data_IF_983047927731
#
_entry.id   IF_983047927731
#
_cell.length_a   1.000
_cell.length_b   1.000
_cell.length_c   1.000
_cell.angle_alpha   90.00
_cell.angle_beta   90.00
_cell.angle_gamma   90.00
#
_symmetry.space_group_name_H-M   'P 1'
#
loop_
_entity.id
_entity.type
_entity.pdbx_description
1 polymer ?
#
# COMPACT_ATOMS: atom_id res chain seq x y z
N UNK A 1 -7.29 22.95 -26.63
CA UNK A 1 -6.73 23.00 -26.00
C UNK A 1 -5.97 21.38 -25.03
N UNK A 2 -4.45 22.31 -25.57
CA UNK A 2 -3.52 20.84 -25.02
C UNK A 2 -3.64 20.00 -23.85
N UNK A 3 -4.23 19.13 -23.78
CA UNK A 3 -3.95 17.89 -22.36
C UNK A 3 -2.51 17.88 -21.68
N UNK A 4 -1.97 18.17 -20.53
CA UNK A 4 -0.63 18.14 -19.98
C UNK A 4 -0.31 16.56 -20.16
N UNK A 5 0.05 15.86 -20.54
CA UNK A 5 1.14 14.46 -20.39
C UNK A 5 1.91 14.09 -19.32
N UNK A 6 1.26 15.07 -18.08
CA UNK A 6 2.19 15.16 -16.56
C UNK A 6 1.20 14.26 -15.99
N UNK A 7 0.05 14.25 -15.67
CA UNK A 7 -0.61 13.26 -15.05
C UNK A 7 -0.44 11.62 -14.85
N UNK A 8 0.32 11.26 -16.18
CA UNK A 8 -0.46 10.14 -15.92
C UNK A 8 1.33 8.95 -15.77
N UNK A 9 2.08 10.14 -15.11
CA UNK A 9 3.53 9.71 -14.87
C UNK A 9 3.94 9.25 -13.18
N UNK A 10 2.70 9.55 -12.38
CA UNK A 10 2.93 9.78 -10.88
C UNK A 10 2.66 8.21 -10.54
N UNK A 11 1.64 7.44 -11.47
CA UNK A 11 1.20 6.11 -11.07
C UNK A 11 2.63 4.88 -11.61
N UNK A 12 3.57 5.93 -12.72
CA UNK A 12 4.14 4.43 -13.10
C UNK A 12 5.23 4.84 -12.22
N UNK A 13 5.38 4.74 -11.15
CA UNK A 13 6.93 4.75 -10.11
C UNK A 13 7.02 3.38 -9.15
N UNK A 14 5.78 2.47 -9.26
CA UNK A 14 6.85 1.76 -8.60
C UNK A 14 7.05 0.48 -9.70
N UNK A 15 8.03 0.43 -10.79
CA UNK A 15 8.19 -1.06 -11.29
C UNK A 15 9.19 -1.30 -11.49
N UNK A 16 10.44 -1.53 -10.14
CA UNK A 16 11.80 -1.42 -10.19
C UNK A 16 12.48 -2.80 -10.66
N UNK A 17 12.16 -3.29 -12.40
CA UNK A 17 13.04 -3.99 -12.91
C UNK A 17 13.62 -5.07 -12.23
N UNK A 18 13.37 -6.27 -11.58
CA UNK A 18 13.93 -7.38 -10.97
C UNK A 18 14.84 -7.85 -11.63
N UNK A 19 15.07 -7.74 -13.12
CA UNK A 19 16.33 -8.59 -14.06
C UNK A 19 17.35 -8.48 -14.09
N UNK A 20 17.74 -7.08 -13.90
CA UNK A 20 19.42 -6.62 -14.26
C UNK A 20 20.40 -7.43 -13.57
N UNK A 21 20.07 -7.83 -12.33
CA UNK A 21 21.35 -8.43 -12.05
C UNK A 21 21.12 -9.54 -10.97
N UNK A 22 20.32 -10.26 -11.35
CA UNK A 22 20.59 -11.81 -11.29
C UNK A 22 22.34 -12.54 -11.73
N UNK A 23 22.79 -12.15 -13.10
CA UNK A 23 23.54 -12.59 -13.34
C UNK A 23 25.06 -12.69 -12.65
N UNK A 24 25.17 -11.88 -11.51
CA UNK A 24 26.44 -11.41 -11.05
C UNK A 24 26.84 -12.37 -9.26
N UNK A 25 25.92 -13.31 -9.01
CA UNK A 25 26.25 -13.65 -8.46
C UNK A 25 27.09 -15.55 -8.29
N UNK A 26 28.90 -15.03 -8.14
CA UNK A 26 29.69 -16.00 -8.48
C UNK A 26 29.41 -17.32 -7.60
N UNK A 27 29.15 -18.74 -8.64
CA UNK A 27 30.46 -19.32 -8.97
C UNK A 27 30.84 -20.82 -7.86
N UNK A 28 29.30 -21.30 -7.81
CA UNK A 28 29.67 -22.53 -7.77
C UNK A 28 28.27 -23.37 -7.42
N UNK A 29 27.47 -24.50 -8.19
CA UNK A 29 26.73 -25.48 -7.77
C UNK A 29 25.68 -24.85 -8.94
N UNK A 30 25.47 -25.49 -10.40
CA UNK A 30 24.67 -25.43 -11.39
C UNK A 30 23.11 -25.65 -11.01
N UNK A 31 22.77 -26.65 -10.18
CA UNK A 31 21.09 -26.70 -9.91
C UNK A 31 20.50 -25.49 -9.19
N UNK A 32 21.47 -25.07 -7.72
CA UNK A 32 21.16 -23.77 -7.11
C UNK A 32 20.56 -22.28 -7.89
N UNK A 33 21.73 -22.19 -9.27
CA UNK A 33 21.52 -21.17 -9.84
C UNK A 33 20.08 -20.98 -10.83
N UNK A 34 19.71 -22.24 -11.32
CA UNK A 34 18.59 -22.46 -12.11
C UNK A 34 17.45 -22.26 -10.85
N UNK A 35 17.64 -22.65 -10.02
CA UNK A 35 16.08 -22.49 -8.80
C UNK A 35 16.28 -20.95 -8.84
N UNK A 36 17.25 -20.36 -8.58
CA UNK A 36 17.54 -19.29 -8.30
C UNK A 36 16.38 -18.25 -9.39
N UNK A 37 17.58 -18.66 -10.45
CA UNK A 37 17.17 -17.61 -11.66
C UNK A 37 15.69 -17.95 -12.03
N UNK A 38 14.90 -19.71 -11.66
CA UNK A 38 13.49 -19.71 -12.29
C UNK A 38 12.52 -18.75 -10.78
N UNK A 39 13.18 -18.76 -9.55
CA UNK A 39 12.47 -17.99 -8.88
C UNK A 39 12.14 -16.33 -9.33
N UNK A 40 13.69 -16.05 -9.82
CA UNK A 40 13.29 -14.65 -9.81
C UNK A 40 12.51 -14.05 -10.73
N UNK A 41 12.39 -15.04 -11.83
CA UNK A 41 11.46 -14.75 -13.18
C UNK A 41 9.85 -14.86 -12.47
N UNK A 42 9.87 -16.10 -11.86
CA UNK A 42 8.29 -16.36 -11.32
C UNK A 42 7.67 -15.04 -10.29
N UNK A 43 8.95 -15.06 -9.66
CA UNK A 43 8.39 -13.54 -8.82
C UNK A 43 8.48 -11.86 -9.72
N UNK A 44 8.69 -12.18 -10.54
CA UNK A 44 9.09 -10.87 -11.58
C UNK A 44 7.52 -10.64 -12.67
N UNK A 45 7.24 -12.37 -12.86
CA UNK A 45 6.11 -12.00 -13.41
C UNK A 45 4.65 -11.78 -12.85
N UNK A 46 4.72 -12.17 -11.31
CA UNK A 46 3.64 -11.84 -10.10
C UNK A 46 3.90 -10.52 -10.25
N UNK A 47 5.07 -9.72 -10.05
CA UNK A 47 4.92 -8.38 -9.99
C UNK A 47 4.45 -7.40 -10.88
N UNK A 48 4.87 -8.20 -12.10
CA UNK A 48 4.10 -7.47 -13.46
C UNK A 48 2.65 -7.61 -13.50
N UNK A 49 2.31 -8.90 -13.43
CA UNK A 49 0.67 -8.92 -13.35
C UNK A 49 0.25 -8.29 -12.23
N UNK A 50 0.23 -7.71 -11.15
CA UNK A 50 -0.21 -7.36 -10.53
C UNK A 50 0.07 -5.51 -10.88
N UNK A 51 1.11 -5.15 -11.35
CA UNK A 51 1.11 -3.65 -11.95
C UNK A 51 0.20 -3.30 -13.08
N UNK A 52 -0.06 -4.51 -14.44
CA UNK A 52 -0.65 -4.32 -15.50
C UNK A 52 -2.12 -4.74 -14.86
N UNK A 53 -2.47 -5.23 -13.88
CA UNK A 53 -4.05 -5.29 -13.62
C UNK A 53 -4.33 -4.17 -12.63
N UNK A 54 -3.32 -3.68 -11.69
CA UNK A 54 -3.68 -2.00 -11.18
C UNK A 54 -3.75 -1.01 -12.69
N UNK A 55 -2.86 -0.95 -13.23
CA UNK A 55 -2.87 0.13 -14.47
C UNK A 55 -4.14 0.04 -15.12
N UNK A 56 -4.85 -1.27 -15.56
CA UNK A 56 -5.84 -1.57 -15.51
C UNK A 56 -7.47 -0.99 -14.76
N UNK A 57 -7.11 -1.27 -13.89
CA UNK A 57 -8.42 -0.65 -13.01
C UNK A 57 -8.37 0.92 -12.85
N UNK A 58 -7.28 1.29 -12.32
CA UNK A 58 -7.52 2.78 -12.76
C UNK A 58 -7.49 3.53 -14.00
N UNK A 59 -7.20 2.61 -15.44
CA UNK A 59 -7.67 3.05 -16.59
C UNK A 59 -9.07 2.99 -17.03
N UNK A 60 -10.10 2.06 -16.55
CA UNK A 60 -11.75 1.42 -16.72
C UNK A 60 -11.80 3.02 -15.66
N UNK A 61 -11.47 3.15 -14.28
CA UNK A 61 -12.22 4.38 -13.78
C UNK A 61 -12.15 5.62 -14.59
N UNK A 62 -10.75 5.51 -15.39
CA UNK A 62 -11.09 6.99 -15.86
C UNK A 62 -12.02 7.14 -17.24
N UNK A 63 -12.33 5.82 -17.99
CA UNK A 63 -12.92 5.70 -19.15
C UNK A 63 -14.23 6.11 -18.26
N UNK A 64 -14.99 5.99 -17.73
CA UNK A 64 -16.21 5.71 -16.01
C UNK A 64 -16.38 7.35 -16.59
N UNK A 65 -15.11 7.99 -15.62
CA UNK A 65 -15.28 9.32 -14.97
C UNK A 65 -15.30 10.35 -16.76
N UNK A 66 -14.50 10.12 -18.00
CA UNK A 66 -14.62 10.78 -19.22
C UNK A 66 -16.21 10.01 -19.61
N UNK A 67 -16.87 9.44 -19.50
CA UNK A 67 -18.04 8.63 -19.73
C UNK A 67 -17.66 7.92 -21.15
N UNK A 68 -16.71 7.50 -21.38
CA UNK A 68 -16.34 6.14 -22.38
C UNK A 68 -17.35 4.80 -21.94
N UNK A 69 -17.40 4.41 -20.67
CA UNK A 69 -18.00 3.27 -20.11
C UNK A 69 -19.02 3.70 -19.50
N UNK A 70 -20.37 2.90 -18.85
CA UNK A 70 -21.38 3.09 -18.34
C UNK A 70 -20.67 2.76 -16.74
N UNK A 71 -21.24 2.53 -15.59
CA UNK A 71 -21.22 2.47 -14.31
C UNK A 71 -21.35 1.19 -14.21
N UNK A 72 -22.41 0.36 -14.49
CA UNK A 72 -22.18 -0.86 -14.81
C UNK A 72 -21.61 -1.47 -15.23
N UNK A 73 -21.12 -0.99 -16.88
CA UNK A 73 -19.76 -1.91 -16.97
C UNK A 73 -18.34 -1.76 -16.36
N UNK A 74 -18.34 -0.43 -15.53
CA UNK A 74 -17.07 -0.25 -14.87
C UNK A 74 -16.99 -1.39 -13.97
N UNK A 75 -18.55 -1.34 -12.97
CA UNK A 75 -18.80 -2.18 -12.10
C UNK A 75 -18.55 -3.89 -12.41
N UNK A 76 -18.97 -4.29 -13.04
CA UNK A 76 -19.01 -5.95 -13.92
C UNK A 76 -17.34 -6.14 -14.05
N UNK A 77 -16.76 -4.84 -14.37
CA UNK A 77 -15.23 -5.13 -14.66
C UNK A 77 -14.46 -5.46 -13.38
N UNK A 78 -15.04 -4.63 -12.47
CA UNK A 78 -14.21 -4.86 -11.02
C UNK A 78 -14.52 -5.83 -10.31
N UNK A 79 -15.90 -6.68 -10.74
CA UNK A 79 -16.04 -8.03 -9.97
C UNK A 79 -15.04 -8.76 -10.31
N UNK A 80 -14.78 -8.98 -12.16
CA UNK A 80 -13.81 -9.83 -12.70
C UNK A 80 -12.02 -9.18 -12.21
N UNK A 81 -12.00 -8.11 -11.85
CA UNK A 81 -10.59 -7.07 -11.53
C UNK A 81 -9.76 -7.91 -10.05
N UNK A 82 -11.43 -8.17 -9.09
CA UNK A 82 -10.90 -8.81 -7.67
C UNK A 82 -10.70 -10.10 -7.66
N UNK A 83 -11.44 -11.40 -8.77
CA UNK A 83 -10.81 -12.41 -9.37
C UNK A 83 -9.77 -12.53 -9.42
N UNK A 84 -9.28 -12.32 -10.63
CA UNK A 84 -7.71 -12.29 -11.64
C UNK A 84 -6.73 -11.88 -10.14
N UNK A 85 -7.48 -10.84 -9.59
CA UNK A 85 -6.08 -9.79 -8.27
C UNK A 85 -6.05 -11.43 -7.54
N UNK A 86 -7.11 -12.33 -6.96
CA UNK A 86 -6.85 -12.82 -5.75
C UNK A 86 -5.64 -14.31 -6.41
N UNK A 87 -6.48 -14.57 -7.93
CA UNK A 87 -5.41 -15.29 -9.02
C UNK A 87 -3.76 -15.08 -8.72
N UNK A 88 -3.61 -13.53 -8.63
CA UNK A 88 -2.17 -13.67 -8.99
C UNK A 88 -1.75 -13.77 -7.63
N UNK A 89 -2.25 -12.94 -6.45
CA UNK A 89 -1.58 -12.99 -5.22
C UNK A 89 -1.79 -14.91 -5.12
N UNK A 90 -2.36 -15.69 -5.14
CA UNK A 90 -2.08 -16.47 -4.93
C UNK A 90 -1.03 -17.68 -5.46
N UNK A 91 -0.77 -17.14 -6.62
CA UNK A 91 1.06 -17.05 -7.27
C UNK A 91 2.31 -17.42 -6.07
N UNK A 92 2.00 -16.18 -5.17
CA UNK A 92 3.08 -15.95 -4.21
C UNK A 92 3.52 -17.14 -3.47
N UNK A 93 2.09 -18.40 -2.97
CA UNK A 93 1.97 -19.46 -2.26
C UNK A 93 3.05 -20.85 -3.18
N UNK A 94 3.27 -20.29 -4.48
CA UNK A 94 3.42 -21.16 -4.97
C UNK A 94 5.10 -21.36 -5.71
N UNK A 95 5.66 -20.33 -4.95
CA UNK A 95 6.84 -19.58 -5.18
C UNK A 95 7.94 -20.59 -4.12
N UNK A 96 8.79 -20.94 -4.74
CA UNK A 96 10.37 -21.66 -3.70
C UNK A 96 11.48 -20.96 -3.55
N UNK A 97 10.87 -19.52 -2.63
CA UNK A 97 12.17 -18.70 -2.89
C UNK A 97 13.54 -19.11 -1.72
N UNK A 98 14.68 -19.15 -1.89
CA UNK A 98 15.88 -19.34 -1.57
C UNK A 98 15.39 -18.52 0.19
N UNK A 99 16.21 -19.18 1.32
CA UNK A 99 15.87 -18.14 2.43
C UNK A 99 15.91 -17.30 3.23
N UNK A 100 16.99 -16.63 2.42
CA UNK A 100 17.48 -15.34 2.19
C UNK A 100 16.03 -14.14 1.80
N UNK A 101 15.67 -14.62 0.60
CA UNK A 101 14.65 -14.00 0.02
C UNK A 101 13.01 -14.29 0.43
N UNK A 102 13.16 -14.95 1.64
CA UNK A 102 11.57 -15.16 2.14
C UNK A 102 10.39 -14.33 2.93
N UNK A 103 11.48 -13.57 3.34
CA UNK A 103 11.10 -12.25 3.84
C UNK A 103 10.74 -11.25 2.59
N UNK A 104 11.12 -11.24 2.18
CA UNK A 104 10.78 -9.76 0.51
C UNK A 104 9.45 -10.81 0.13
N UNK A 105 9.29 -11.88 -0.20
CA UNK A 105 8.13 -12.57 -0.80
C UNK A 105 7.20 -12.29 0.11
N UNK A 106 7.25 -12.34 1.52
CA UNK A 106 6.04 -12.00 2.45
C UNK A 106 5.82 -11.00 2.03
N UNK A 107 6.50 -9.82 2.66
CA UNK A 107 6.45 -8.30 2.41
C UNK A 107 5.62 -8.13 0.55
N UNK A 108 5.95 -8.78 -0.06
CA UNK A 108 5.11 -8.51 -1.68
C UNK A 108 4.12 -8.97 -1.94
N UNK A 109 3.65 -10.16 -1.41
CA UNK A 109 2.11 -10.81 -1.40
C UNK A 109 1.87 -9.77 -0.60
N UNK A 110 1.98 -9.63 0.79
CA UNK A 110 1.27 -8.66 2.03
C UNK A 110 1.04 -6.73 0.99
N UNK A 111 1.77 -6.50 0.69
CA UNK A 111 1.62 -5.34 0.10
C UNK A 111 0.25 -5.89 -1.41
N UNK A 112 0.60 -6.77 -2.22
CA UNK A 112 -0.86 -7.21 -3.54
C UNK A 112 -2.18 -7.16 -2.36
N UNK A 113 -1.91 -8.29 -1.56
CA UNK A 113 -3.17 -8.11 -0.50
C UNK A 113 -3.57 -7.21 0.07
N UNK A 114 -2.82 -5.88 0.34
CA UNK A 114 -3.59 -4.94 0.76
C UNK A 114 -4.05 -4.38 -0.17
N UNK A 115 -3.64 -4.34 -1.45
CA UNK A 115 -3.84 -3.54 -2.57
C UNK A 115 -5.18 -4.02 -2.85
N UNK A 116 -5.67 -5.43 -2.71
CA UNK A 116 -6.57 -6.19 -3.55
C UNK A 116 -7.55 -5.23 -2.15
N UNK A 117 -7.59 -5.55 -0.88
CA UNK A 117 -8.52 -4.87 -0.24
C UNK A 117 -8.65 -3.72 -0.39
N UNK A 118 -7.68 -2.55 -0.79
CA UNK A 118 -8.31 -1.25 -1.27
C UNK A 118 -9.06 -1.38 -2.01
N UNK A 119 -8.57 -2.03 -3.54
CA UNK A 119 -9.82 -2.13 -4.43
C UNK A 119 -11.19 -2.39 -4.35
N UNK A 120 -11.47 -3.30 -3.02
CA UNK A 120 -12.65 -3.80 -2.79
C UNK A 120 -13.64 -2.52 -2.25
N UNK A 121 -12.69 -2.03 -0.89
CA UNK A 121 -13.44 -0.68 -0.82
C UNK A 121 -13.68 0.61 -1.43
N UNK A 122 -12.79 0.58 -2.53
CA UNK A 122 -12.91 1.87 -3.47
C UNK A 122 -14.09 1.14 -4.31
N UNK A 123 -14.18 -0.08 -4.42
CA UNK A 123 -15.49 -0.47 -5.62
C UNK A 123 -16.67 0.12 -4.84
N UNK A 124 -16.84 -0.42 -3.14
CA UNK A 124 -17.77 0.09 -2.37
C UNK A 124 -18.02 0.96 -2.51
N UNK A 125 -17.11 1.98 -2.23
CA UNK A 125 -17.34 3.36 -2.83
C UNK A 125 -17.98 3.76 -3.71
N UNK A 126 -17.45 3.53 -4.87
CA UNK A 126 -18.22 3.25 -6.33
C UNK A 126 -19.60 3.34 -6.60
N UNK A 127 -20.05 2.07 -5.87
CA UNK A 127 -21.22 1.01 -5.67
C UNK A 127 -22.03 2.04 -4.83
N UNK A 128 -21.90 2.59 -3.74
CA UNK A 128 -22.73 3.06 -2.87
C UNK A 128 -22.48 4.43 -2.20
N UNK A 129 -21.48 5.23 -2.78
CA UNK A 129 -21.67 6.34 -2.29
C UNK A 129 -20.49 6.73 -0.94
N UNK A 130 -20.26 5.31 -0.08
CA UNK A 130 -20.23 5.03 1.21
C UNK A 130 -18.61 6.20 1.28
N UNK A 131 -18.53 7.38 1.90
CA UNK A 131 -17.16 7.87 1.82
C UNK A 131 -15.96 7.12 3.17
N UNK A 132 -16.56 6.72 4.04
CA UNK A 132 -15.64 5.69 5.18
C UNK A 132 -15.00 4.37 4.03
N UNK A 133 -15.43 3.72 2.83
CA UNK A 133 -14.87 3.18 2.03
C UNK A 133 -14.18 3.30 1.24
N UNK A 134 -14.02 5.10 0.90
CA UNK A 134 -13.09 5.56 0.08
C UNK A 134 -11.77 5.76 1.10
N UNK A 135 -12.18 6.38 2.31
CA UNK A 135 -11.34 6.24 3.63
C UNK A 135 -9.96 5.11 3.58
N UNK A 136 -10.92 3.95 3.85
CA UNK A 136 -10.02 2.93 4.05
C UNK A 136 -9.43 2.15 2.87
N UNK A 137 -9.71 2.26 1.68
CA UNK A 137 -9.37 1.83 0.29
C UNK A 137 -8.11 3.28 0.21
N UNK A 138 -7.95 4.50 0.65
CA UNK A 138 -7.09 5.30 0.32
C UNK A 138 -5.41 5.11 1.57
N UNK A 139 -6.40 4.43 3.06
CA UNK A 139 -5.40 3.83 4.14
C UNK A 139 -4.72 2.59 3.38
N UNK A 140 -5.49 1.82 2.64
CA UNK A 140 -4.83 -0.19 2.77
C UNK A 140 -4.18 -0.09 1.39
N UNK A 141 -4.11 1.07 0.53
CA UNK A 141 -3.34 1.90 -0.52
C UNK A 141 -1.93 2.42 0.03
N UNK A 142 -2.53 2.65 0.89
CA UNK A 142 -0.92 3.58 1.22
C UNK A 142 0.21 2.15 2.31
N UNK A 143 -0.82 1.42 3.02
CA UNK A 143 0.29 0.31 3.73
C UNK A 143 0.56 -0.68 3.05
N UNK A 144 0.03 -0.72 1.51
CA UNK A 144 0.62 -1.67 0.48
C UNK A 144 1.81 -1.09 -0.40
N UNK A 145 1.58 0.23 0.00
CA UNK A 145 3.28 1.17 -1.20
C UNK A 145 4.27 0.32 0.06
N UNK A 146 4.00 1.10 1.58
CA UNK A 146 5.16 0.56 2.50
C UNK A 146 5.47 -0.87 2.36
N UNK A 147 4.49 -1.90 2.53
CA UNK A 147 4.88 -3.59 2.35
C UNK A 147 5.87 -3.69 0.84
N UNK A 148 5.30 -3.00 -0.06
CA UNK A 148 6.04 -2.87 -0.78
C UNK A 148 7.95 -2.34 -1.31
N UNK A 149 7.53 -1.34 -0.69
CA UNK A 149 8.75 -0.29 -0.96
C UNK A 149 10.01 -1.67 0.37
N UNK A 150 9.17 -1.86 1.30
CA UNK A 150 10.03 -2.99 2.39
C UNK A 150 10.45 -4.34 1.50
N UNK A 151 9.43 -4.60 1.50
CA UNK A 151 9.67 -5.89 0.05
C UNK A 151 10.56 -5.55 -1.02
N UNK A 152 11.12 -4.83 -1.24
CA UNK A 152 12.02 -4.35 -2.66
C UNK A 152 13.25 -4.40 -1.96
N UNK A 153 13.62 -2.98 -0.64
CA UNK A 153 14.58 -3.39 0.08
C UNK A 153 15.22 -4.34 0.47
N UNK A 154 14.31 -5.39 1.18
CA UNK A 154 14.86 -6.62 1.66
C UNK A 154 15.14 -7.67 0.03
N UNK A 155 14.52 -7.56 -0.94
CA UNK A 155 15.15 -7.91 -1.82
C UNK A 155 16.74 -7.49 -2.19
N UNK A 156 16.49 -6.96 -2.52
CA UNK A 156 18.03 -5.84 -2.90
C UNK A 156 18.82 -6.43 -1.61
N UNK A 157 18.47 -6.40 -0.41
CA UNK A 157 19.65 -6.45 0.36
C UNK A 157 20.30 -7.87 0.27
N UNK A 158 19.14 -8.67 0.22
CA UNK A 158 19.53 -9.97 0.74
C UNK A 158 20.38 -10.41 -0.82
N UNK A 159 19.86 -9.60 -2.05
CA UNK A 159 20.57 -9.81 -3.16
C UNK A 159 21.98 -9.31 -3.41
N UNK A 160 22.17 -8.60 -2.77
CA UNK A 160 23.48 -7.74 -2.49
C UNK A 160 24.87 -7.96 -1.04
N UNK A 161 24.16 -9.10 -0.77
CA UNK A 161 24.86 -9.84 0.32
C UNK A 161 24.92 -8.85 1.83
N UNK A 162 24.43 -7.72 2.14
CA UNK A 162 24.21 -6.58 3.33
C UNK A 162 24.01 -7.83 4.21
N UNK A 163 23.09 -8.04 4.00
CA UNK A 163 22.11 -9.51 5.28
C UNK A 163 23.11 -10.43 5.01
N UNK A 164 24.00 -10.97 6.20
CA UNK A 164 24.69 -12.33 6.13
C UNK A 164 23.59 -12.99 7.33
N UNK A 165 22.98 -13.99 7.21
CA UNK A 165 21.86 -14.87 8.15
C UNK A 165 22.34 -15.61 8.67
N UNK A 166 23.65 -14.98 10.09
CA UNK A 166 24.23 -15.67 11.10
C UNK A 166 23.30 -16.01 12.23
N UNK A 167 22.11 -15.17 12.32
CA UNK A 167 21.36 -15.13 13.16
C UNK A 167 19.97 -15.61 12.63
N UNK A 168 18.71 -16.07 12.84
CA UNK A 168 17.56 -16.04 12.92
C UNK A 168 16.82 -14.70 13.41
N UNK A 169 16.82 -13.84 13.14
CA UNK A 169 16.09 -12.47 13.28
C UNK A 169 14.76 -12.61 12.56
N UNK A 170 13.53 -13.34 13.66
CA UNK A 170 12.15 -13.19 13.04
C UNK A 170 11.64 -12.03 12.55
N UNK A 171 10.98 -11.99 11.04
CA UNK A 171 11.28 -10.67 10.51
C UNK A 171 9.75 -9.97 11.18
N UNK A 172 9.78 -9.15 11.79
CA UNK A 172 8.45 -8.41 12.06
C UNK A 172 8.41 -7.40 11.23
N UNK A 173 7.09 -7.54 10.59
CA UNK A 173 6.05 -6.00 9.90
C UNK A 173 6.67 -4.71 10.28
N UNK A 174 6.88 -4.02 10.16
CA UNK A 174 6.58 -2.73 11.00
C UNK A 174 5.42 -2.29 11.24
N UNK A 175 4.99 -1.99 12.45
CA UNK A 175 3.18 -1.17 13.12
C UNK A 175 3.30 -0.21 11.66
N UNK A 176 1.92 -0.34 10.78
CA UNK A 176 1.51 0.09 9.81
C UNK A 176 1.80 1.98 10.04
N UNK A 177 2.42 2.78 9.31
CA UNK A 177 2.69 4.20 8.56
C UNK A 177 1.13 4.56 9.06
N UNK A 178 -0.26 3.85 9.13
CA UNK A 178 -1.73 4.10 9.37
C UNK A 178 -1.93 4.25 10.59
N UNK A 179 -1.02 3.63 11.29
CA UNK A 179 -0.97 4.16 12.71
C UNK A 179 -0.40 5.45 12.92
N UNK A 180 1.12 5.29 11.99
CA UNK A 180 1.62 6.32 12.42
C UNK A 180 0.60 7.92 11.70
N UNK A 181 -0.42 7.94 10.99
CA UNK A 181 -0.49 8.73 10.12
C UNK A 181 -1.77 9.04 11.21
N UNK A 182 -2.53 8.34 11.19
CA UNK A 182 -3.71 8.25 12.49
C UNK A 182 -3.08 9.15 13.58
N UNK A 183 -2.30 8.71 14.11
CA UNK A 183 -1.45 9.64 15.17
C UNK A 183 -1.12 11.22 14.86
N UNK A 184 -0.71 11.45 13.97
CA UNK A 184 -0.25 12.57 13.09
C UNK A 184 -1.83 13.39 12.56
N UNK A 185 -2.53 12.92 12.23
CA UNK A 185 -4.11 13.61 12.06
C UNK A 185 -4.73 13.85 13.28
N UNK A 186 -4.64 13.18 14.37
CA UNK A 186 -4.83 12.46 15.63
C UNK A 186 -4.44 14.39 15.95
N UNK A 187 -3.14 14.78 16.04
CA UNK A 187 -2.15 15.77 16.70
C UNK A 187 -2.30 16.67 16.20
N UNK A 188 -2.81 16.74 14.98
CA UNK A 188 -3.00 17.98 14.14
C UNK A 188 -4.33 18.63 14.22
N UNK A 189 -5.65 17.61 14.29
CA UNK A 189 -6.73 17.93 15.09
C UNK A 189 -6.78 18.55 16.69
N UNK A 190 -5.62 17.85 17.54
CA UNK A 190 -5.92 18.52 18.85
C UNK A 190 -5.01 20.30 18.75
N UNK A 191 -4.16 20.35 17.67
CA UNK A 191 -3.60 21.50 18.00
C UNK A 191 -4.47 22.83 17.16
N UNK A 192 -5.55 22.22 16.33
CA UNK A 192 -6.44 22.83 15.86
C UNK A 192 -7.21 23.48 17.42
N UNK A 193 -7.82 22.93 18.05
CA UNK A 193 -8.32 22.83 18.92
C UNK A 193 -7.61 23.98 20.12
N UNK A 194 -6.59 23.66 20.07
CA UNK A 194 -5.57 24.57 20.61
C UNK A 194 -5.83 25.85 19.85
N UNK A 195 -5.45 26.18 19.05
CA UNK A 195 -5.70 27.54 18.13
C UNK A 195 -7.07 27.93 18.03
N UNK A 196 -8.07 27.30 18.48
CA UNK A 196 -9.70 27.99 18.57
C UNK A 196 -9.19 28.36 19.75
N UNK A 197 -9.55 27.69 20.39
CA UNK A 197 -9.59 27.45 22.18
C UNK A 197 -9.07 28.32 23.08
N UNK A 198 -7.52 28.20 22.83
CA UNK A 198 -6.43 29.24 23.80
C UNK A 198 -5.93 30.11 23.53
N UNK A 199 -5.65 30.97 23.77
CA UNK A 199 -5.04 32.55 23.68
C UNK A 199 -3.63 32.11 23.47
N UNK A 200 -2.67 33.38 22.91
CA UNK A 200 -1.24 33.07 22.23
C UNK A 200 -0.50 32.79 23.75
N UNK A 201 -1.13 33.13 25.02
CA UNK A 201 0.00 32.45 26.21
C UNK A 201 -0.56 30.68 26.66
N UNK A 202 -1.66 30.26 25.84
CA UNK A 202 -1.73 29.22 25.79
C UNK A 202 -2.88 28.85 27.01
N UNK A 203 -3.38 30.22 27.49
CA UNK A 203 -4.91 30.02 28.45
C UNK A 203 -6.09 30.46 28.21
N UNK A 204 -7.06 29.87 28.51
CA UNK A 204 -8.60 30.28 28.41
C UNK A 204 -9.25 31.13 28.94
N UNK A 205 -9.73 31.81 28.00
CA UNK A 205 -10.34 33.33 28.32
C UNK A 205 -11.33 33.04 29.72
N UNK A 206 -12.39 31.81 28.96
CA UNK A 206 -13.33 31.24 30.24
C UNK A 206 -13.62 29.83 30.14
N UNK A 207 -14.03 29.74 31.64
CA UNK A 207 -14.79 28.13 31.88
C UNK A 207 -15.30 27.59 30.66
N UNK A 208 -15.94 28.08 29.81
CA UNK A 208 -16.85 27.76 29.09
C UNK A 208 -16.24 27.15 27.48
N UNK A 209 -15.06 27.71 27.64
CA UNK A 209 -14.10 27.82 26.63
C UNK A 209 -12.83 26.54 26.76
N UNK A 210 -12.93 26.52 28.17
CA UNK A 210 -12.18 25.25 28.69
C UNK A 210 -13.12 24.03 28.28
N UNK A 211 -14.44 24.03 28.54
CA UNK A 211 -15.34 23.05 27.92
C UNK A 211 -15.62 22.55 26.81
N UNK A 212 -15.73 23.88 26.32
CA UNK A 212 -15.62 23.69 24.42
C UNK A 212 -14.59 23.15 24.36
N UNK A 213 -12.89 23.45 24.02
CA UNK A 213 -11.96 22.90 24.03
C UNK A 213 -11.67 21.17 24.31
N UNK A 214 -12.12 20.84 25.65
CA UNK A 214 -12.23 19.63 26.18
C UNK A 214 -13.10 18.66 25.02
N UNK A 215 -14.49 18.96 24.75
CA UNK A 215 -15.08 18.38 23.90
C UNK A 215 -14.09 18.28 22.52
N UNK A 216 -13.89 18.93 21.71
CA UNK A 216 -12.72 19.04 20.85
C UNK A 216 -12.03 17.92 20.68
N UNK A 217 -11.08 18.08 22.11
CA UNK A 217 -10.04 17.10 22.14
C UNK A 217 -10.55 15.50 22.33
N UNK A 218 -11.21 15.45 22.79
CA UNK A 218 -11.79 14.14 22.89
C UNK A 218 -13.16 13.67 21.48
N UNK A 219 -12.98 14.47 20.53
CA UNK A 219 -14.03 14.02 19.42
C UNK A 219 -12.73 13.46 18.49
N UNK A 220 -11.46 14.29 18.78
CA UNK A 220 -9.70 14.26 18.14
C UNK A 220 -9.28 12.75 18.62
N UNK A 221 -9.90 12.28 19.74
CA UNK A 221 -9.51 11.07 20.05
C UNK A 221 -10.35 10.34 20.25
N UNK A 222 -11.65 10.48 20.42
CA UNK A 222 -12.58 9.23 19.52
C UNK A 222 -12.20 8.73 18.35
N UNK A 223 -11.69 9.84 17.41
CA UNK A 223 -11.66 9.96 15.94
C UNK A 223 -10.61 8.53 15.73
N UNK A 224 -9.48 9.01 16.41
CA UNK A 224 -8.48 8.08 16.95
C UNK A 224 -8.64 6.57 16.93
N UNK A 225 -9.39 6.32 17.92
CA UNK A 225 -9.69 5.30 18.47
C UNK A 225 -10.87 4.09 17.18
N UNK A 226 -11.12 5.02 16.72
CA UNK A 226 -11.99 4.53 15.30
C UNK A 226 -11.76 4.00 14.11
N UNK A 227 -10.17 4.54 14.40
CA UNK A 227 -9.74 4.78 12.90
C UNK A 227 -8.21 4.12 13.28
N UNK A 228 -7.64 3.65 14.69
CA UNK A 228 -6.52 3.16 14.78
C UNK A 228 -6.79 1.80 14.02
N UNK A 229 -5.92 1.07 13.36
CA UNK A 229 -5.91 -0.38 12.83
C UNK A 229 -6.25 -1.79 14.10
#
# INVERSE_FOLDING_TARGET
>A
MKKSKKQNIIIAAVAITIVSAIISYNFSVEQTKQKGLQFGIELEQIQEDVKELQTKFYSEKTKWEEGDISKEDLIKYYDEHLKKFKEIISRYDTLDPPELFKSSVELLKLSSEKQLESDSEFIDWIKTGNNAAKVRSDAQLQESLEYEMLGLVEFYSAKTGIKNYDEPEEFQAPQSGLTKKVLEITETKKMQCDNEFKNQDGEFESDKMEVEWFNCVNEAEKWKIEHLP
#
